data_IF_909435622567
#
_entry.id   IF_909435622567
#
_cell.length_a   1.000
_cell.length_b   1.000
_cell.length_c   1.000
_cell.angle_alpha   90.00
_cell.angle_beta   90.00
_cell.angle_gamma   90.00
#
_symmetry.space_group_name_H-M   'P 1'
#
loop_
_entity.id
_entity.type
_entity.pdbx_description
1 polymer ?
#
# COMPACT_ATOMS: atom_id res chain seq x y z
N UNK A 1 -39.88 -19.32 -57.40
CA UNK A 1 -39.11 -20.42 -56.87
C UNK A 1 -39.23 -20.43 -55.24
N UNK A 2 -40.28 -21.77 -54.54
CA UNK A 2 -39.49 -21.99 -53.25
C UNK A 2 -39.88 -21.11 -52.37
N UNK A 3 -40.82 -21.16 -51.49
CA UNK A 3 -40.69 -20.99 -49.93
C UNK A 3 -41.01 -20.70 -49.24
N UNK A 4 -41.58 -20.92 -48.05
CA UNK A 4 -41.69 -19.90 -46.88
C UNK A 4 -41.11 -20.28 -45.48
N UNK A 5 -40.98 -19.52 -44.57
CA UNK A 5 -40.36 -19.37 -42.90
C UNK A 5 -41.39 -19.08 -42.34
N UNK A 6 -42.44 -20.08 -41.80
CA UNK A 6 -43.20 -20.31 -40.43
C UNK A 6 -42.62 -19.36 -39.13
N UNK A 7 -44.07 -19.34 -39.18
CA UNK A 7 -45.11 -19.32 -38.29
C UNK A 7 -44.35 -19.77 -36.65
N UNK A 8 -44.35 -19.02 -35.67
CA UNK A 8 -44.61 -19.39 -34.28
C UNK A 8 -45.41 -18.15 -33.81
N UNK A 9 -46.90 -18.82 -33.43
CA UNK A 9 -48.12 -18.71 -32.16
C UNK A 9 -47.70 -19.20 -31.00
N UNK A 10 -47.83 -18.67 -29.99
CA UNK A 10 -48.39 -19.03 -28.92
C UNK A 10 -48.64 -17.81 -28.22
N UNK A 11 -50.16 -18.30 -28.02
CA UNK A 11 -51.23 -17.25 -26.70
C UNK A 11 -51.19 -17.74 -25.68
N UNK A 12 -51.40 -16.66 -24.42
CA UNK A 12 -51.62 -17.04 -23.12
C UNK A 12 -51.83 -18.23 -22.61
N UNK A 13 -51.42 -18.12 -21.30
CA UNK A 13 -52.22 -18.97 -19.80
C UNK A 13 -51.75 -18.59 -18.95
N UNK A 14 -52.98 -17.37 -18.04
CA UNK A 14 -52.85 -17.02 -16.99
C UNK A 14 -53.21 -18.26 -15.61
N UNK A 15 -52.15 -18.64 -14.85
CA UNK A 15 -52.05 -19.09 -13.30
C UNK A 15 -51.63 -18.27 -12.72
N UNK A 16 -52.12 -18.00 -11.14
CA UNK A 16 -51.73 -17.42 -9.90
C UNK A 16 -51.23 -18.69 -9.28
N UNK A 17 -50.34 -18.56 -8.54
CA UNK A 17 -50.28 -18.88 -6.81
C UNK A 17 -49.14 -18.88 -6.14
N UNK A 18 -48.45 -18.27 -5.39
CA UNK A 18 -48.02 -18.91 -3.97
C UNK A 18 -47.39 -19.93 -3.98
N UNK A 19 -46.11 -20.07 -3.61
CA UNK A 19 -45.25 -21.19 -2.69
C UNK A 19 -44.26 -20.54 -2.04
N UNK A 20 -43.78 -20.90 -0.85
CA UNK A 20 -42.84 -19.99 0.42
C UNK A 20 -42.05 -20.01 0.43
N UNK A 21 -41.17 -18.88 0.78
CA UNK A 21 -39.84 -19.01 1.08
C UNK A 21 -39.18 -20.25 1.42
N UNK A 22 -37.87 -21.36 1.62
CA UNK A 22 -37.35 -21.93 1.50
C UNK A 22 -36.71 -21.83 3.13
N UNK A 23 -37.62 -22.76 4.03
CA UNK A 23 -36.60 -22.93 5.35
C UNK A 23 -35.22 -22.83 5.26
N UNK A 24 -34.38 -21.95 6.12
CA UNK A 24 -33.46 -21.69 6.59
C UNK A 24 -32.70 -22.88 7.21
N UNK A 25 -32.06 -24.00 6.19
CA UNK A 25 -31.33 -24.63 7.16
C UNK A 25 -30.58 -24.06 8.35
N UNK A 26 -30.50 -24.60 9.94
CA UNK A 26 -30.12 -23.90 11.06
C UNK A 26 -27.84 -24.90 11.04
N UNK A 27 -27.94 -25.06 9.53
CA UNK A 27 -26.90 -26.18 9.65
C UNK A 27 -25.38 -25.79 8.87
N UNK A 28 -25.72 -24.50 8.11
CA UNK A 28 -25.31 -23.99 6.73
C UNK A 28 -24.15 -23.20 7.72
N UNK A 29 -23.24 -23.83 8.49
CA UNK A 29 -21.86 -23.02 8.92
C UNK A 29 -21.34 -22.62 7.36
N UNK A 30 -21.05 -21.47 7.19
CA UNK A 30 -20.54 -20.90 5.81
C UNK A 30 -18.97 -21.51 6.25
N UNK A 31 -18.28 -21.96 5.31
CA UNK A 31 -17.20 -23.05 4.90
C UNK A 31 -16.42 -21.84 5.35
N UNK A 32 -15.26 -22.51 6.66
CA UNK A 32 -14.24 -21.88 7.05
C UNK A 32 -13.80 -20.78 5.97
N UNK A 33 -13.74 -19.59 6.04
CA UNK A 33 -13.25 -18.67 4.72
C UNK A 33 -11.83 -18.96 4.62
N UNK A 34 -11.38 -19.42 3.36
CA UNK A 34 -10.50 -20.29 3.08
C UNK A 34 -9.00 -19.24 3.84
N UNK A 35 -8.05 -19.71 4.81
CA UNK A 35 -6.97 -18.77 5.15
C UNK A 35 -6.71 -18.84 3.36
N UNK A 36 -6.36 -17.44 3.14
CA UNK A 36 -5.57 -17.68 2.20
C UNK A 36 -4.12 -17.70 2.88
N UNK A 37 -3.49 -18.95 2.92
CA UNK A 37 -2.07 -18.79 3.41
C UNK A 37 -1.15 -17.45 3.22
N UNK A 38 -1.04 -16.52 4.00
CA UNK A 38 -0.13 -15.16 4.26
C UNK A 38 1.25 -15.81 3.96
N UNK A 39 1.50 -15.78 2.67
CA UNK A 39 2.69 -15.70 2.03
C UNK A 39 3.59 -15.95 3.43
N UNK A 40 4.33 -17.14 3.61
CA UNK A 40 5.45 -17.42 4.75
C UNK A 40 6.22 -16.83 5.27
N UNK A 41 6.49 -15.69 4.69
CA UNK A 41 7.12 -14.43 4.95
C UNK A 41 6.51 -12.96 5.70
N UNK A 42 4.97 -13.46 5.75
CA UNK A 42 4.21 -11.85 6.25
C UNK A 42 4.16 -12.41 8.37
N UNK A 43 3.19 -11.44 8.67
CA UNK A 43 3.25 -11.00 9.42
C UNK A 43 1.75 -12.02 10.31
N UNK A 44 1.57 -12.19 9.01
CA UNK A 44 -0.04 -12.93 9.51
C UNK A 44 -1.31 -11.46 8.77
N UNK A 45 -2.25 -12.06 9.51
CA UNK A 45 -3.90 -11.16 9.22
C UNK A 45 -4.03 -10.21 9.82
N UNK A 46 -4.23 -8.81 9.73
CA UNK A 46 -4.18 -7.64 10.42
C UNK A 46 -5.95 -7.93 10.83
N UNK A 47 -6.64 -7.87 12.16
CA UNK A 47 -7.83 -8.21 12.25
C UNK A 47 -8.18 -6.81 12.63
N UNK A 48 -7.64 -5.63 13.22
CA UNK A 48 -8.03 -4.12 14.11
C UNK A 48 -6.66 -3.80 14.34
N UNK A 49 -7.29 -2.16 13.95
CA UNK A 49 -6.02 -1.07 15.48
C UNK A 49 -6.60 -0.69 16.48
N UNK A 50 -5.80 -1.49 17.13
CA UNK A 50 -5.63 -0.71 18.44
C UNK A 50 -4.84 0.45 18.72
N UNK A 51 -5.65 1.32 19.50
CA UNK A 51 -4.51 2.62 20.11
C UNK A 51 -4.69 3.58 19.21
N UNK A 52 -4.65 3.23 17.76
CA UNK A 52 -4.00 4.40 16.49
C UNK A 52 -2.50 3.76 15.99
N UNK A 53 -1.88 3.09 16.55
CA UNK A 53 -0.37 2.79 16.90
C UNK A 53 0.11 1.63 16.60
N UNK A 54 -0.96 0.82 17.02
CA UNK A 54 -0.70 -1.13 16.73
C UNK A 54 -2.04 -1.57 16.07
N UNK A 55 -1.31 -2.76 15.39
CA UNK A 55 -2.04 -3.41 14.84
C UNK A 55 -2.13 -5.03 15.35
N UNK A 56 -3.12 -5.82 15.73
CA UNK A 56 -4.01 -6.98 16.22
C UNK A 56 -3.75 -7.61 14.91
N UNK A 57 -3.15 -8.81 15.01
CA UNK A 57 -2.38 -9.51 14.17
C UNK A 57 -3.56 -11.37 13.99
N UNK A 58 -3.05 -11.85 13.21
CA UNK A 58 -4.11 -13.23 13.49
C UNK A 58 -2.67 -14.06 12.56
N UNK A 59 -2.03 -15.27 13.02
CA UNK A 59 -1.31 -15.85 12.16
C UNK A 59 -1.50 -17.53 12.80
N UNK A 60 -1.67 -18.52 12.24
CA UNK A 60 -1.84 -19.80 12.45
C UNK A 60 -2.55 -20.10 13.85
N UNK A 61 -3.49 -19.48 13.94
CA UNK A 61 -4.28 -18.97 15.20
C UNK A 61 -3.27 -18.67 16.58
N UNK A 62 -2.06 -18.03 16.14
CA UNK A 62 -1.81 -17.37 17.15
C UNK A 62 -1.95 -15.84 17.03
N UNK A 63 -2.38 -14.61 17.98
CA UNK A 63 -2.39 -13.91 17.84
C UNK A 63 -1.26 -12.73 18.09
N UNK A 64 -0.99 -12.05 17.60
CA UNK A 64 -0.15 -10.78 18.08
C UNK A 64 -0.82 -8.92 17.66
N UNK A 65 0.11 -8.62 18.34
CA UNK A 65 0.51 -7.00 18.54
C UNK A 65 1.77 -6.57 17.35
N UNK A 66 1.53 -5.77 16.80
CA UNK A 66 2.29 -5.21 15.88
C UNK A 66 2.46 -3.44 16.16
N UNK A 67 3.69 -2.93 16.69
CA UNK A 67 3.68 -1.54 16.92
C UNK A 67 3.84 -0.99 15.03
N UNK A 68 2.87 -0.01 14.69
CA UNK A 68 2.86 0.71 13.73
C UNK A 68 3.84 1.39 13.11
N UNK A 69 4.44 2.29 14.57
CA UNK A 69 5.46 3.43 14.40
C UNK A 69 6.59 2.52 14.45
N UNK A 70 7.14 1.22 15.09
CA UNK A 70 8.06 0.92 14.82
C UNK A 70 8.36 0.59 13.51
N UNK A 71 6.92 -0.51 13.05
CA UNK A 71 7.73 -1.56 11.47
C UNK A 71 7.80 -0.42 10.33
N UNK A 72 6.86 0.70 10.55
CA UNK A 72 6.92 2.11 9.44
C UNK A 72 8.79 2.78 9.35
N UNK A 73 9.28 3.04 10.79
CA UNK A 73 10.52 2.99 10.77
C UNK A 73 11.52 2.17 10.43
N UNK A 74 11.07 0.89 10.30
CA UNK A 74 12.07 -0.45 9.78
C UNK A 74 11.92 -0.03 8.48
N UNK A 75 10.20 0.05 7.98
CA UNK A 75 10.20 -0.08 6.55
C UNK A 75 11.11 1.17 6.19
N UNK A 76 10.57 2.48 6.52
CA UNK A 76 11.69 3.80 5.69
C UNK A 76 13.12 3.61 5.78
N UNK A 77 13.57 2.72 6.92
CA UNK A 77 15.02 2.46 7.02
C UNK A 77 15.66 1.56 5.98
N UNK A 78 15.10 0.81 5.91
CA UNK A 78 15.43 -0.32 4.98
C UNK A 78 14.64 0.45 3.03
N UNK A 79 14.11 1.58 2.85
CA UNK A 79 14.21 2.17 1.45
C UNK A 79 14.95 3.16 1.31
N UNK A 80 15.79 3.95 2.72
CA UNK A 80 16.35 4.88 2.60
C UNK A 80 17.90 4.45 2.62
N UNK A 81 18.08 3.17 3.22
CA UNK A 81 19.87 2.66 3.19
C UNK A 81 20.12 2.41 2.06
N UNK A 82 21.26 3.01 1.21
CA UNK A 82 21.64 2.34 -0.13
C UNK A 82 22.20 1.48 -0.17
N UNK A 83 21.75 0.69 -1.06
CA UNK A 83 22.50 -1.19 -1.66
C UNK A 83 23.44 -0.95 -1.81
N UNK A 84 23.13 -1.69 -3.11
CA UNK A 84 24.46 -1.97 -4.08
C UNK A 84 24.19 -0.55 -5.03
N UNK A 85 23.11 -0.15 -5.49
CA UNK A 85 22.92 1.19 -6.27
C UNK A 85 22.89 2.44 -4.90
N UNK A 86 22.87 3.32 -5.50
CA UNK A 86 21.90 4.95 -4.77
C UNK A 86 20.68 4.79 -5.28
N UNK A 87 20.22 5.72 -4.12
CA UNK A 87 18.40 6.16 -3.94
C UNK A 87 17.86 6.51 -5.06
N UNK A 88 17.20 6.29 -5.27
CA UNK A 88 17.09 7.43 -6.89
C UNK A 88 16.23 8.42 -6.39
N UNK A 89 17.13 9.78 -6.54
CA UNK A 89 16.48 10.66 -6.91
C UNK A 89 15.25 11.47 -7.39
N UNK A 90 14.29 11.68 -6.56
CA UNK A 90 13.36 12.56 -7.28
C UNK A 90 12.96 14.46 -7.48
N UNK A 91 13.36 14.72 -8.21
CA UNK A 91 13.69 16.22 -8.86
C UNK A 91 12.31 17.09 -7.94
N UNK A 92 12.39 18.12 -7.02
CA UNK A 92 11.39 19.01 -6.18
C UNK A 92 10.54 19.20 -7.96
N UNK A 93 9.57 19.67 -7.63
CA UNK A 93 8.64 20.81 -8.62
C UNK A 93 9.15 22.22 -8.10
N UNK A 94 9.10 22.37 -7.04
CA UNK A 94 10.04 23.91 -6.42
C UNK A 94 11.13 23.24 -5.56
N UNK A 95 12.17 23.98 -5.73
CA UNK A 95 13.44 23.82 -5.52
C UNK A 95 13.60 25.12 -3.94
N UNK A 96 13.56 24.01 -3.04
CA UNK A 96 13.61 24.58 -1.16
C UNK A 96 15.19 25.35 -1.21
N UNK A 97 15.01 26.48 -1.22
CA UNK A 97 16.41 27.21 -0.60
C UNK A 97 16.15 27.77 1.08
N UNK A 98 17.18 27.18 1.49
CA UNK A 98 17.46 27.44 3.00
C UNK A 98 18.85 27.92 3.27
N UNK A 99 18.87 29.42 4.30
CA UNK A 99 19.46 29.94 4.42
C UNK A 99 20.69 29.18 5.58
N UNK A 100 21.73 29.15 5.43
CA UNK A 100 22.80 28.45 6.12
C UNK A 100 23.53 28.86 6.87
N UNK A 101 24.48 28.53 7.96
CA UNK A 101 25.41 29.22 8.65
C UNK A 101 26.40 28.68 7.48
N UNK A 102 27.86 29.32 7.63
CA UNK A 102 29.10 28.56 7.33
C UNK A 102 29.43 27.19 7.84
N UNK A 103 29.22 27.09 9.38
CA UNK A 103 29.65 25.92 9.59
C UNK A 103 28.41 24.79 9.05
N UNK A 104 27.83 25.02 8.68
CA UNK A 104 26.24 24.27 8.22
C UNK A 104 26.81 23.97 6.25
N UNK A 105 27.00 25.02 6.20
CA UNK A 105 27.71 24.80 4.89
C UNK A 105 29.27 24.44 4.86
N UNK A 106 29.90 24.07 5.45
CA UNK A 106 31.11 23.04 5.56
C UNK A 106 30.62 21.47 6.00
N UNK A 107 29.91 21.41 6.78
CA UNK A 107 29.22 20.12 7.02
C UNK A 107 28.98 19.66 5.69
N UNK A 108 27.52 20.11 5.13
CA UNK A 108 27.05 19.66 3.65
C UNK A 108 27.80 19.33 2.57
N UNK A 109 29.00 20.10 2.40
CA UNK A 109 30.21 20.38 1.67
C UNK A 109 30.83 18.90 2.03
N UNK A 110 31.23 18.40 3.24
CA UNK A 110 32.08 17.33 3.48
C UNK A 110 31.05 16.02 3.34
N UNK A 111 29.71 16.02 3.35
CA UNK A 111 28.47 15.02 3.22
C UNK A 111 27.89 15.04 1.72
N UNK A 112 28.46 15.41 1.04
CA UNK A 112 28.00 16.27 -0.21
C UNK A 112 27.72 14.56 -1.35
N UNK A 113 28.90 13.81 -0.94
CA UNK A 113 28.96 12.52 -1.67
C UNK A 113 28.19 11.20 -0.74
N UNK A 114 27.90 11.56 0.37
CA UNK A 114 26.46 10.68 1.20
C UNK A 114 25.43 10.69 1.02
N UNK A 115 25.09 12.59 1.13
CA UNK A 115 23.50 13.42 0.45
C UNK A 115 23.01 12.53 -1.10
N UNK A 116 23.98 12.67 -1.87
CA UNK A 116 23.80 11.73 -3.58
C UNK A 116 23.57 11.01 -3.43
N UNK A 117 24.14 9.65 -2.23
CA UNK A 117 23.97 8.17 -2.18
C UNK A 117 22.91 8.28 -1.80
N UNK A 118 21.98 8.65 -0.86
CA UNK A 118 20.84 9.46 -0.77
C UNK A 118 19.57 9.74 -1.06
N UNK A 119 19.82 9.99 -2.22
CA UNK A 119 19.27 10.74 -3.98
C UNK A 119 18.86 12.30 -3.12
N UNK A 120 19.73 13.05 -2.70
CA UNK A 120 19.54 13.64 -2.02
C UNK A 120 20.39 15.09 -2.81
N UNK A 121 20.00 15.82 -3.86
CA UNK A 121 20.78 17.05 -4.40
C UNK A 121 20.69 17.99 -4.00
N UNK A 122 21.90 18.82 -3.84
CA UNK A 122 21.93 20.15 -3.25
C UNK A 122 22.74 20.88 -4.28
N UNK A 123 22.25 22.10 -4.01
CA UNK A 123 22.95 23.15 -4.90
C UNK A 123 23.57 24.51 -3.62
N UNK A 124 24.93 24.81 -3.73
CA UNK A 124 25.20 25.72 -2.94
C UNK A 124 25.68 26.92 -3.15
N UNK A 125 25.10 28.36 -2.77
CA UNK A 125 25.64 29.52 -3.04
C UNK A 125 26.08 30.08 -1.76
N UNK A 126 26.48 31.64 -2.09
CA UNK A 126 27.02 32.13 -1.11
C UNK A 126 26.23 31.97 0.59
N UNK A 127 25.19 32.42 0.62
CA UNK A 127 24.44 32.63 1.55
C UNK A 127 22.93 31.23 1.95
N UNK A 128 22.65 30.57 0.88
CA UNK A 128 22.12 29.53 1.35
C UNK A 128 22.66 28.21 0.17
N UNK A 129 21.87 27.21 0.70
CA UNK A 129 21.70 26.06 -0.41
C UNK A 129 19.91 25.80 -0.77
N UNK A 130 20.22 25.21 -1.74
CA UNK A 130 19.14 24.96 -2.62
C UNK A 130 18.91 23.37 -2.30
N UNK A 131 17.91 22.67 -2.28
CA UNK A 131 17.39 21.41 -2.71
C UNK A 131 17.43 21.22 -3.82
N UNK A 132 17.70 20.26 -4.71
CA UNK A 132 16.84 20.01 -5.55
C UNK A 132 16.10 18.87 -6.10
N UNK A 133 16.54 18.01 -5.34
CA UNK A 133 16.03 16.41 -5.39
C UNK A 133 16.41 15.68 -4.04
N UNK A 134 15.21 15.01 -3.79
CA UNK A 134 15.11 13.90 -2.39
C UNK A 134 14.66 12.35 -2.65
N UNK A 135 15.18 11.46 -2.21
CA UNK A 135 14.77 10.13 -2.27
C UNK A 135 13.27 9.75 -2.03
N UNK A 136 12.64 9.13 -3.69
CA UNK A 136 11.48 8.21 -3.77
C UNK A 136 10.37 7.98 -2.06
N UNK A 137 9.97 8.10 -1.81
CA UNK A 137 8.78 7.78 -0.94
C UNK A 137 8.59 6.41 -1.20
#
# INVERSE_FOLDING_TARGET
MRSPVTRSSRARFIVSCSTRPPLRDPRSRPPPRRKLAGHSQSFGRVLTIVGGDCALLEREGSLALLSLTVAERWLRQAQLTPGTEAVCAQPLLIPLRLKVTEGEKRALAAAQSALTQLGIELHTDALHVTVRAVPLP
#
